data_IF_764365876267
#
_entry.id   IF_764365876267
#
_cell.length_a   1.000
_cell.length_b   1.000
_cell.length_c   1.000
_cell.angle_alpha   90.00
_cell.angle_beta   90.00
_cell.angle_gamma   90.00
#
_symmetry.space_group_name_H-M   'P 1'
#
loop_
_entity.id
_entity.type
_entity.pdbx_description
1 polymer ?
#
# COMPACT_ATOMS: atom_id res chain seq x y z
N UNK A 1 -6.93 -5.88 7.18
CA UNK A 1 -6.52 -6.33 5.89
C UNK A 1 -4.61 -5.44 5.38
N UNK A 2 -4.24 -6.34 4.96
CA UNK A 2 -3.17 -5.72 4.14
C UNK A 2 -2.68 -6.00 2.88
N UNK A 3 -2.61 -5.53 1.61
CA UNK A 3 -2.73 -5.14 0.37
C UNK A 3 -1.05 -4.80 0.24
N UNK A 4 -0.53 -5.56 -0.91
CA UNK A 4 0.42 -5.61 -1.18
C UNK A 4 0.40 -5.29 -2.68
N UNK A 5 1.26 -4.43 -3.44
CA UNK A 5 1.14 -4.02 -4.80
C UNK A 5 2.79 -4.17 -5.13
N UNK A 6 2.61 -4.88 -6.45
CA UNK A 6 4.29 -5.25 -6.39
C UNK A 6 4.28 -4.26 -8.03
N UNK A 7 4.70 -3.35 -8.46
CA UNK A 7 5.25 -1.94 -9.85
C UNK A 7 6.33 -1.81 -9.76
N UNK A 8 6.54 -1.47 -11.11
CA UNK A 8 7.59 -0.62 -11.79
C UNK A 8 8.03 0.56 -10.70
N UNK A 9 9.15 0.63 -10.64
CA UNK A 9 9.58 1.94 -9.49
C UNK A 9 9.44 3.15 -10.17
N UNK A 10 9.09 3.29 -11.42
CA UNK A 10 8.89 4.23 -11.91
C UNK A 10 7.34 4.80 -12.01
N UNK A 11 6.42 3.49 -11.65
CA UNK A 11 4.66 4.18 -10.89
C UNK A 11 4.86 4.49 -9.82
N UNK A 12 4.26 5.87 -9.35
CA UNK A 12 3.92 5.94 -8.26
C UNK A 12 2.56 5.69 -8.10
N UNK A 13 2.16 4.62 -7.47
CA UNK A 13 0.90 4.65 -6.74
C UNK A 13 0.86 5.89 -5.62
N UNK A 14 -0.90 6.07 -5.17
CA UNK A 14 -1.26 7.52 -4.34
C UNK A 14 -1.23 6.81 -3.20
N UNK A 15 -1.36 7.48 -1.80
CA UNK A 15 -1.32 7.57 -0.31
C UNK A 15 -2.74 6.93 -0.10
N UNK A 16 -3.56 6.60 -0.82
CA UNK A 16 -4.59 6.31 -0.15
C UNK A 16 -5.72 6.23 -1.59
N UNK A 17 -6.32 4.63 -1.38
CA UNK A 17 -7.24 4.68 -2.12
C UNK A 17 -8.85 4.47 -1.28
N UNK A 18 -9.68 5.23 -1.11
CA UNK A 18 -10.72 4.35 -0.25
C UNK A 18 -10.27 4.43 0.91
N UNK A 19 -10.56 3.09 1.18
CA UNK A 19 -10.31 3.04 2.70
C UNK A 19 -8.76 2.42 2.76
N UNK A 20 -8.40 2.46 1.69
CA UNK A 20 -6.32 1.88 1.97
C UNK A 20 -6.16 3.26 2.23
N UNK A 21 -5.35 2.76 2.77
CA UNK A 21 -3.93 3.96 3.52
C UNK A 21 -2.37 3.04 3.65
N UNK A 22 -1.72 4.36 2.90
CA UNK A 22 -0.03 3.71 2.35
C UNK A 22 0.28 3.67 4.21
N UNK A 23 0.68 2.38 3.98
CA UNK A 23 1.87 1.58 5.15
C UNK A 23 3.11 1.72 4.83
N UNK A 24 3.32 1.38 4.12
CA UNK A 24 5.41 0.99 3.89
C UNK A 24 5.31 1.17 2.78
N UNK A 25 6.60 1.16 1.79
CA UNK A 25 7.21 1.13 0.53
C UNK A 25 8.37 0.87 0.73
N UNK A 26 8.59 -0.04 -0.47
CA UNK A 26 10.16 -0.55 -0.48
C UNK A 26 10.35 -0.47 -2.09
N UNK A 27 12.00 -0.23 -1.95
CA UNK A 27 12.08 -0.62 -3.86
C UNK A 27 13.31 -0.87 -3.79
N UNK A 28 13.25 -2.27 -4.67
CA UNK A 28 14.41 -3.40 -5.07
C UNK A 28 14.87 -3.15 -6.72
N UNK A 29 15.86 -2.57 -6.44
CA UNK A 29 16.27 -2.13 -8.17
C UNK A 29 15.48 -1.33 -9.05
N UNK A 30 14.55 -2.49 -9.60
CA UNK A 30 13.68 -1.46 -10.66
C UNK A 30 12.50 -1.77 -9.82
N UNK A 31 11.89 -2.53 -9.01
CA UNK A 31 10.71 -2.98 -8.94
C UNK A 31 10.40 -2.24 -7.34
N UNK A 32 9.36 -1.97 -7.47
CA UNK A 32 8.57 -1.12 -5.78
C UNK A 32 7.65 -2.26 -5.44
N UNK A 33 7.35 -2.23 -3.80
CA UNK A 33 6.16 -2.68 -3.16
C UNK A 33 5.83 -2.00 -2.93
N UNK A 34 4.31 -1.47 -2.84
CA UNK A 34 3.86 -0.72 -1.97
C UNK A 34 2.76 -1.48 -1.19
N UNK A 35 2.78 -0.92 0.55
CA UNK A 35 1.86 -1.81 1.35
C UNK A 35 0.49 -0.88 1.81
N UNK A 36 -0.32 -1.17 1.24
CA UNK A 36 -1.91 -0.75 2.21
C UNK A 36 -2.33 -1.21 3.44
N UNK A 37 -2.73 -0.54 4.26
CA UNK A 37 -3.70 -1.26 5.50
C UNK A 37 -4.97 -0.43 5.38
N UNK A 38 -5.96 -1.38 5.82
CA UNK A 38 -7.00 -1.10 6.04
C UNK A 38 -6.97 -0.19 7.56
N UNK A 39 -7.84 0.27 7.85
CA UNK A 39 -7.85 0.65 9.29
C UNK A 39 -9.01 -0.44 10.19
N UNK A 40 -8.29 -0.81 11.32
CA UNK A 40 -8.84 -1.95 11.50
C UNK A 40 -10.21 -1.49 12.64
N UNK A 41 -9.75 -0.54 13.06
CA UNK A 41 -10.75 0.15 14.21
C UNK A 41 -12.24 -0.15 13.53
N UNK A 42 -12.12 -0.12 12.87
CA UNK A 42 -13.80 0.43 12.07
C UNK A 42 -14.44 -1.25 11.91
N UNK A 43 -13.59 -1.91 12.31
CA UNK A 43 -14.72 -3.03 12.14
C UNK A 43 -14.42 -3.75 13.90
N UNK A 44 -15.06 -2.92 14.77
CA UNK A 44 -15.21 -3.33 16.32
C UNK A 44 -16.51 -3.91 15.92
N UNK A 45 -16.62 -4.75 16.78
CA UNK A 45 -18.17 -5.41 16.96
C UNK A 45 -17.81 -6.10 18.18
#
# INVERSE_FOLDING_TARGET
AIIVCEHEKELELGESYGRLKLHKRYKYGKTALTVYKIPMKEVDY
#
